data_IF_931288669967
#
_entry.id   IF_931288669967
#
_cell.length_a   1.000
_cell.length_b   1.000
_cell.length_c   1.000
_cell.angle_alpha   90.00
_cell.angle_beta   90.00
_cell.angle_gamma   90.00
#
_symmetry.space_group_name_H-M   'P 1'
#
loop_
_entity.id
_entity.type
_entity.pdbx_description
1 polymer ?
#
# COMPACT_ATOMS: atom_id res chain seq x y z
N UNK A 1 -48.34 -34.98 22.96
CA UNK A 1 -47.67 -34.13 21.39
C UNK A 1 -46.61 -33.48 21.47
N UNK A 2 -45.66 -33.87 20.69
CA UNK A 2 -44.50 -33.52 20.83
C UNK A 2 -44.55 -31.68 19.69
N UNK A 3 -44.13 -30.73 20.69
CA UNK A 3 -44.16 -29.60 20.27
C UNK A 3 -42.79 -29.79 19.17
N UNK A 4 -43.01 -29.17 18.03
CA UNK A 4 -42.37 -28.85 17.15
C UNK A 4 -40.95 -28.18 17.65
N UNK A 5 -39.76 -28.34 17.57
CA UNK A 5 -38.50 -27.45 17.98
C UNK A 5 -38.49 -26.69 16.81
N UNK A 6 -39.35 -25.47 16.84
CA UNK A 6 -39.00 -24.33 16.06
C UNK A 6 -37.69 -23.66 16.04
N UNK A 7 -36.96 -23.62 14.94
CA UNK A 7 -35.70 -23.52 14.53
C UNK A 7 -35.95 -22.29 14.14
N UNK A 8 -35.26 -21.39 15.32
CA UNK A 8 -34.66 -19.78 14.96
C UNK A 8 -33.64 -19.86 14.04
N UNK A 9 -33.49 -18.92 12.86
CA UNK A 9 -32.87 -18.37 11.96
C UNK A 9 -31.56 -17.67 12.95
N UNK A 10 -30.20 -18.38 13.26
CA UNK A 10 -28.88 -17.55 13.91
C UNK A 10 -28.63 -17.78 15.30
N UNK A 11 -28.65 -19.15 15.54
CA UNK A 11 -28.53 -19.41 16.67
C UNK A 11 -26.82 -19.97 16.67
N UNK A 12 -25.92 -19.39 17.12
CA UNK A 12 -24.54 -19.85 17.04
C UNK A 12 -24.36 -21.16 18.41
N UNK A 13 -24.68 -22.47 17.81
CA UNK A 13 -24.71 -23.76 18.55
C UNK A 13 -26.58 -23.77 19.02
N UNK A 14 -27.06 -24.29 18.38
CA UNK A 14 -28.68 -24.17 18.41
C UNK A 14 -29.26 -25.53 19.62
N UNK A 15 -29.44 -25.00 20.76
CA UNK A 15 -29.71 -25.46 21.80
C UNK A 15 -31.26 -25.80 21.91
N UNK A 16 -31.70 -25.03 21.01
CA UNK A 16 -33.51 -24.65 20.97
C UNK A 16 -34.13 -23.94 22.36
N UNK A 17 -33.37 -23.51 23.00
CA UNK A 17 -34.03 -22.29 24.67
C UNK A 17 -34.17 -21.20 23.84
N UNK A 18 -34.73 -20.49 24.12
CA UNK A 18 -35.23 -19.23 23.63
C UNK A 18 -34.79 -18.28 24.67
N UNK A 19 -33.56 -17.85 24.54
CA UNK A 19 -32.67 -16.74 25.37
C UNK A 19 -33.24 -15.47 24.61
N UNK A 20 -33.94 -14.67 25.57
CA UNK A 20 -34.62 -13.35 24.87
C UNK A 20 -33.91 -12.17 25.47
N UNK A 21 -32.55 -12.48 26.38
CA UNK A 21 -32.19 -11.38 26.75
C UNK A 21 -31.42 -10.23 25.47
N UNK A 22 -32.05 -8.88 26.41
CA UNK A 22 -31.16 -7.87 24.80
C UNK A 22 -30.12 -7.95 24.59
N UNK A 23 -29.36 -8.60 25.91
CA UNK A 23 -27.42 -8.66 25.59
C UNK A 23 -26.53 -9.82 25.00
N UNK A 24 -27.74 -10.94 24.83
CA UNK A 24 -27.42 -11.72 23.91
C UNK A 24 -28.09 -11.57 22.59
N UNK A 25 -28.96 -10.65 21.91
CA UNK A 25 -29.36 -10.38 20.82
C UNK A 25 -28.43 -9.03 20.30
N UNK A 26 -27.81 -8.57 20.99
CA UNK A 26 -27.00 -7.15 20.60
C UNK A 26 -25.32 -8.00 20.67
N UNK A 27 -25.24 -8.89 21.56
CA UNK A 27 -24.23 -9.58 20.98
C UNK A 27 -23.92 -10.27 20.05
N UNK A 28 -25.08 -11.04 19.45
CA UNK A 28 -25.57 -11.74 17.89
C UNK A 28 -25.01 -10.48 16.75
N UNK A 29 -25.31 -9.47 16.88
CA UNK A 29 -25.33 -8.16 16.12
C UNK A 29 -24.13 -8.07 15.62
N UNK A 30 -23.81 -7.67 17.12
CA UNK A 30 -22.01 -6.73 16.45
C UNK A 30 -21.36 -8.01 16.06
N UNK A 31 -21.55 -9.11 15.96
CA UNK A 31 -20.44 -10.47 15.53
C UNK A 31 -21.03 -10.29 13.81
N UNK A 32 -22.22 -10.31 13.42
CA UNK A 32 -22.48 -10.31 12.03
C UNK A 32 -21.59 -8.61 11.32
N UNK A 33 -22.19 -7.56 12.39
CA UNK A 33 -21.31 -6.06 11.93
C UNK A 33 -20.17 -6.26 11.50
N UNK A 34 -19.33 -7.28 12.53
CA UNK A 34 -17.98 -7.11 12.48
C UNK A 34 -17.53 -7.63 11.77
N UNK A 35 -18.07 -9.28 10.89
CA UNK A 35 -17.96 -10.09 10.11
C UNK A 35 -18.38 -9.22 8.79
N UNK A 36 -19.40 -8.61 8.70
CA UNK A 36 -19.71 -7.84 7.50
C UNK A 36 -18.63 -6.87 7.13
N UNK A 37 -18.20 -5.87 8.08
CA UNK A 37 -17.13 -4.59 7.82
C UNK A 37 -15.92 -5.28 7.30
N UNK A 38 -15.43 -6.31 7.98
CA UNK A 38 -13.99 -7.21 8.00
C UNK A 38 -14.25 -7.53 6.23
N UNK A 39 -15.22 -8.12 5.87
CA UNK A 39 -15.65 -9.27 4.79
C UNK A 39 -15.26 -7.35 3.89
N UNK A 40 -15.71 -6.66 3.67
CA UNK A 40 -15.80 -5.57 3.08
C UNK A 40 -14.58 -5.08 2.66
N UNK A 41 -14.08 -4.82 4.40
CA UNK A 41 -12.17 -4.09 4.11
C UNK A 41 -11.38 -4.71 3.41
N UNK A 42 -11.66 -6.60 3.51
CA UNK A 42 -10.50 -7.37 3.00
C UNK A 42 -10.55 -7.28 1.35
N UNK A 43 -12.15 -7.41 0.65
CA UNK A 43 -12.71 -7.63 -0.06
C UNK A 43 -12.06 -5.89 -1.42
N UNK A 44 -12.28 -4.93 -0.36
CA UNK A 44 -11.72 -3.46 -1.20
C UNK A 44 -10.64 -3.23 -1.23
N UNK A 45 -9.94 -3.68 0.02
CA UNK A 45 -8.25 -3.00 0.34
C UNK A 45 -7.62 -4.24 -0.60
N UNK A 46 -6.73 -3.53 -1.65
CA UNK A 46 -6.08 -3.52 -3.13
C UNK A 46 -4.39 -3.73 -2.29
N UNK A 47 -4.15 -3.11 -1.20
CA UNK A 47 -2.87 -2.99 -0.89
C UNK A 47 -2.26 -4.02 0.12
N UNK A 48 -3.35 -4.80 0.65
CA UNK A 48 -3.12 -5.74 1.91
C UNK A 48 -2.51 -6.85 1.13
N UNK A 49 -1.43 -7.75 1.52
CA UNK A 49 -0.60 -8.80 1.39
C UNK A 49 0.11 -8.47 0.30
N UNK A 50 0.53 -7.09 0.04
CA UNK A 50 1.55 -6.93 -1.15
C UNK A 50 2.89 -5.23 -0.51
N UNK A 51 2.63 -5.43 0.64
CA UNK A 51 3.83 -4.45 1.79
C UNK A 51 4.32 -5.38 3.08
N UNK A 52 4.90 -4.84 3.83
CA UNK A 52 5.51 -5.41 4.92
C UNK A 52 4.47 -4.81 5.86
N UNK A 53 3.60 -5.54 6.65
CA UNK A 53 3.11 -5.37 7.98
C UNK A 53 3.65 -6.11 9.18
N UNK A 54 3.79 -5.17 10.21
CA UNK A 54 4.03 -5.70 11.65
C UNK A 54 3.10 -5.23 12.12
N UNK A 55 2.40 -6.41 13.37
CA UNK A 55 1.65 -5.90 14.52
C UNK A 55 2.31 -5.87 15.75
N UNK A 56 1.81 -4.67 16.25
CA UNK A 56 2.33 -4.64 17.26
C UNK A 56 1.32 -4.56 18.86
N UNK A 57 1.81 -5.07 20.21
CA UNK A 57 0.66 -5.25 21.40
C UNK A 57 0.59 -3.68 22.15
N UNK A 58 1.71 -3.01 21.79
CA UNK A 58 2.01 -2.31 22.73
C UNK A 58 2.84 -0.73 21.92
N UNK A 59 2.73 0.31 22.52
CA UNK A 59 3.99 1.58 21.30
C UNK A 59 3.73 2.43 20.95
N UNK A 60 4.17 3.66 20.44
CA UNK A 60 3.70 4.81 19.68
C UNK A 60 4.55 4.25 18.17
N UNK A 61 5.46 3.56 18.05
CA UNK A 61 6.57 2.98 16.45
C UNK A 61 7.06 1.70 16.74
N UNK A 62 6.80 1.80 15.63
CA UNK A 62 7.82 0.19 15.39
C UNK A 62 9.03 0.15 14.33
N UNK A 63 10.41 -0.60 14.99
CA UNK A 63 11.12 -0.20 13.79
C UNK A 63 11.44 -1.43 12.72
N UNK A 64 11.86 -1.15 11.70
CA UNK A 64 12.05 -2.05 10.74
C UNK A 64 13.40 -1.80 10.69
N UNK A 65 14.10 -3.57 10.65
CA UNK A 65 15.22 -3.07 9.97
C UNK A 65 15.69 -2.99 8.85
N UNK A 66 16.69 -2.40 8.02
CA UNK A 66 16.86 -2.53 6.38
C UNK A 66 18.69 -2.80 6.68
N UNK A 67 19.15 -3.52 5.94
CA UNK A 67 20.66 -4.29 5.72
C UNK A 67 21.10 -3.85 4.11
N UNK A 68 22.05 -3.23 4.36
CA UNK A 68 22.34 -3.12 2.89
C UNK A 68 22.96 -4.23 2.49
N UNK A 69 23.88 -4.42 1.13
CA UNK A 69 24.33 -5.36 0.49
C UNK A 69 26.06 -5.86 1.32
N UNK A 70 26.49 -6.87 0.85
CA UNK A 70 27.73 -7.36 1.46
C UNK A 70 28.43 -7.53 -0.50
N UNK A 71 30.02 -7.59 -0.38
CA UNK A 71 30.34 -7.88 -1.72
C UNK A 71 30.94 -9.31 -1.52
N UNK A 72 30.78 -10.20 -2.80
CA UNK A 72 31.72 -11.46 -2.49
C UNK A 72 32.95 -11.21 -3.42
N UNK A 73 34.13 -11.88 -2.71
CA UNK A 73 35.41 -12.08 -3.58
C UNK A 73 35.98 -12.61 -3.25
N UNK A 74 36.84 -13.66 -4.06
CA UNK A 74 37.34 -14.50 -4.28
C UNK A 74 38.65 -15.16 -3.03
N UNK A 75 38.71 -15.55 -2.75
CA UNK A 75 39.53 -16.27 -1.11
C UNK A 75 40.80 -16.48 -1.87
N UNK A 76 41.86 -16.48 -2.15
CA UNK A 76 43.21 -16.92 -2.39
C UNK A 76 43.96 -17.69 -0.96
N UNK A 77 43.95 -19.19 -1.29
CA UNK A 77 44.83 -19.85 -0.11
C UNK A 77 46.22 -18.52 0.53
N UNK A 78 46.27 -18.83 2.05
CA UNK A 78 47.26 -18.33 2.33
C UNK A 78 46.98 -16.74 2.52
N UNK A 79 45.85 -16.28 2.21
CA UNK A 79 45.59 -15.04 3.15
C UNK A 79 44.78 -15.07 4.34
N UNK A 80 44.60 -14.37 5.27
CA UNK A 80 43.97 -14.65 6.06
C UNK A 80 42.75 -13.64 5.80
N UNK A 81 41.34 -13.84 6.01
CA UNK A 81 40.12 -13.61 6.17
C UNK A 81 40.10 -12.13 7.03
N UNK A 82 40.29 -12.31 8.36
CA UNK A 82 39.94 -11.41 9.17
C UNK A 82 40.97 -9.92 9.17
N UNK A 83 42.31 -10.37 8.75
CA UNK A 83 42.82 -9.22 8.81
C UNK A 83 42.41 -7.94 8.12
N UNK A 84 42.22 -7.26 9.18
CA UNK A 84 42.00 -5.61 9.29
C UNK A 84 43.26 -4.85 8.62
N UNK A 85 43.03 -4.02 7.56
CA UNK A 85 44.26 -3.08 7.38
C UNK A 85 44.77 -2.21 8.24
N UNK A 86 43.80 -1.95 9.76
CA UNK A 86 44.19 -0.94 10.71
C UNK A 86 45.33 -1.07 11.39
N UNK A 87 46.29 -2.24 11.83
CA UNK A 87 47.27 -2.32 12.33
C UNK A 87 48.75 -2.24 11.79
N UNK A 88 48.97 -2.03 9.76
CA UNK A 88 49.80 -1.84 9.27
C UNK A 88 50.17 -0.33 8.96
N UNK A 89 50.19 0.24 10.29
CA UNK A 89 50.92 1.21 10.36
C UNK A 89 51.89 1.37 11.60
N UNK A 90 52.85 0.99 11.65
CA UNK A 90 54.19 1.11 12.46
C UNK A 90 55.19 0.42 12.03
N UNK A 91 56.23 1.05 11.73
CA UNK A 91 57.61 0.43 11.44
C UNK A 91 57.89 -0.84 10.32
N UNK A 92 58.57 0.96 9.02
CA UNK A 92 59.71 -0.05 8.31
C UNK A 92 59.32 -0.54 7.29
N UNK A 93 60.07 0.72 5.83
CA UNK A 93 60.51 0.53 4.85
C UNK A 93 59.82 -1.33 3.67
N UNK A 94 59.46 -0.09 3.01
CA UNK A 94 59.66 -0.80 1.21
C UNK A 94 58.54 -1.99 0.94
N UNK A 95 57.53 -1.43 0.29
CA UNK A 95 56.71 -1.83 -0.48
C UNK A 95 55.01 -2.94 0.37
N UNK A 96 54.04 -1.85 0.19
CA UNK A 96 52.85 -1.94 0.24
C UNK A 96 52.15 -2.83 -0.50
N UNK A 97 51.98 -4.47 -0.01
CA UNK A 97 50.79 -5.14 -0.61
C UNK A 97 50.02 -5.43 0.32
N UNK A 98 48.91 -4.45 -0.61
CA UNK A 98 47.91 -4.32 -0.31
C UNK A 98 47.09 -5.44 -0.17
N UNK A 99 47.05 -5.98 1.00
CA UNK A 99 46.04 -7.14 1.53
C UNK A 99 44.98 -6.82 1.31
N UNK A 100 44.00 -6.97 0.22
CA UNK A 100 42.64 -6.33 -0.18
C UNK A 100 41.77 -7.37 1.18
N UNK A 101 40.91 -6.19 2.35
CA UNK A 101 40.03 -6.38 3.18
C UNK A 101 38.73 -7.15 2.74
N UNK A 102 39.16 -8.51 3.02
CA UNK A 102 37.92 -9.32 2.64
C UNK A 102 36.53 -9.33 3.37
N UNK A 103 36.69 -8.79 4.48
CA UNK A 103 36.06 -8.65 5.57
C UNK A 103 35.14 -7.49 4.55
N UNK A 104 33.36 -8.01 4.22
CA UNK A 104 32.35 -7.01 3.58
C UNK A 104 31.91 -6.26 5.09
N UNK A 105 32.19 -5.17 5.97
CA UNK A 105 30.81 -4.27 6.69
C UNK A 105 29.65 -4.01 5.54
N UNK A 106 28.38 -5.16 6.33
CA UNK A 106 26.97 -4.77 6.06
C UNK A 106 26.58 -3.77 6.79
N UNK A 107 26.32 -2.67 5.71
CA UNK A 107 25.52 -1.52 6.60
C UNK A 107 24.55 -2.25 7.28
N UNK A 108 24.23 -1.77 8.40
CA UNK A 108 23.04 -1.99 8.58
C UNK A 108 21.87 -0.69 9.35
N UNK A 109 20.89 -0.25 9.34
CA UNK A 109 20.36 0.53 9.53
C UNK A 109 18.99 0.90 10.15
N UNK A 110 17.93 1.26 10.92
CA UNK A 110 16.85 1.63 10.94
C UNK A 110 15.72 2.10 10.29
N UNK A 111 14.55 1.88 9.66
CA UNK A 111 13.51 2.95 9.88
C UNK A 111 12.42 2.59 10.87
N UNK A 112 12.45 3.58 11.66
CA UNK A 112 11.22 4.15 12.62
C UNK A 112 9.77 4.33 12.02
N UNK A 113 8.74 3.61 11.83
CA UNK A 113 7.42 4.09 11.27
C UNK A 113 6.25 4.31 12.95
N UNK A 114 6.29 5.32 12.64
CA UNK A 114 5.01 5.80 14.29
C UNK A 114 3.57 5.06 13.79
N UNK A 115 2.65 5.13 14.32
CA UNK A 115 1.30 4.76 14.61
C UNK A 115 0.98 6.27 14.75
N UNK A 116 -0.59 6.26 13.78
CA UNK A 116 -0.90 7.68 13.35
C UNK A 116 -1.96 7.14 14.56
N UNK A 117 -3.10 8.41 14.26
CA UNK A 117 -4.11 8.32 15.21
C UNK A 117 -5.28 7.58 14.72
N UNK A 118 -6.38 6.82 15.48
CA UNK A 118 -7.31 6.13 15.31
C UNK A 118 -8.26 6.68 13.81
N UNK A 119 -8.02 5.52 12.83
CA UNK A 119 -8.89 5.44 11.54
C UNK A 119 -9.74 5.07 11.78
N UNK A 120 -11.12 6.07 11.73
CA UNK A 120 -12.67 5.57 12.40
C UNK A 120 -13.40 5.63 11.12
N UNK A 121 -14.52 4.86 10.63
CA UNK A 121 -15.76 4.76 9.90
C UNK A 121 -16.89 5.04 10.80
N UNK A 122 -17.66 5.98 11.10
CA UNK A 122 -18.91 5.62 11.78
C UNK A 122 -20.17 5.69 11.26
N UNK A 123 -21.38 5.32 11.65
CA UNK A 123 -22.42 5.98 11.10
C UNK A 123 -23.20 5.89 12.15
N UNK A 124 -24.46 7.12 12.04
CA UNK A 124 -25.57 6.64 13.30
C UNK A 124 -27.00 6.76 12.59
N UNK A 125 -27.31 5.66 13.03
CA UNK A 125 -29.41 5.56 12.78
C UNK A 125 -29.92 5.76 14.08
N UNK A 126 -31.03 6.47 13.04
CA UNK A 126 -32.51 7.19 14.70
C UNK A 126 -33.04 6.11 14.32
N UNK A 127 -33.41 5.71 15.41
CA UNK A 127 -34.65 4.51 16.08
C UNK A 127 -36.17 5.37 15.19
N UNK A 128 -36.21 6.92 14.95
CA UNK A 128 -37.93 7.10 14.61
C UNK A 128 -37.37 6.81 13.02
N UNK A 129 -36.35 6.73 12.68
CA UNK A 129 -35.84 7.02 10.68
C UNK A 129 -36.27 5.53 10.48
N UNK A 130 -35.41 4.60 11.44
CA UNK A 130 -35.03 2.80 11.04
C UNK A 130 -37.15 2.37 11.31
N UNK A 131 -37.51 3.17 12.32
CA UNK A 131 -39.35 2.92 12.71
C UNK A 131 -39.93 3.27 11.10
N UNK A 132 -39.78 3.58 10.46
CA UNK A 132 -40.21 4.47 8.98
C UNK A 132 -39.96 3.85 7.85
N UNK A 133 -38.96 2.88 7.78
CA UNK A 133 -38.82 2.11 7.08
C UNK A 133 -39.12 1.00 6.99
N UNK A 134 -39.14 0.79 5.86
CA UNK A 134 -39.94 -0.55 5.28
C UNK A 134 -38.61 -2.20 5.19
N UNK A 135 -37.23 -1.03 5.19
CA UNK A 135 -36.36 -2.08 5.32
C UNK A 135 -35.27 -1.39 6.24
N UNK A 136 -33.92 -2.67 6.99
CA UNK A 136 -33.35 -2.22 7.78
C UNK A 136 -31.90 -1.89 7.06
N UNK A 137 -31.32 -0.66 7.42
CA UNK A 137 -30.26 -0.12 7.12
C UNK A 137 -29.10 -0.65 7.37
N UNK A 138 -29.29 -1.41 8.22
CA UNK A 138 -27.76 -1.60 9.52
C UNK A 138 -26.37 -2.63 8.32
N UNK A 139 -27.41 -3.72 7.79
CA UNK A 139 -26.01 -4.43 6.38
C UNK A 139 -25.73 -3.64 5.56
N UNK A 140 -26.10 -2.42 4.85
CA UNK A 140 -25.68 -1.92 4.07
C UNK A 140 -24.64 -0.98 4.17
N UNK A 141 -24.92 -0.02 5.39
CA UNK A 141 -24.35 0.89 5.94
C UNK A 141 -22.80 -0.09 6.16
N UNK A 142 -22.86 -1.07 7.34
CA UNK A 142 -21.70 -2.07 7.57
C UNK A 142 -20.79 -1.93 6.53
N UNK A 143 -21.25 -2.82 5.43
CA UNK A 143 -20.56 -2.33 4.25
C UNK A 143 -19.85 -1.68 3.68
N UNK A 144 -20.27 -0.57 3.52
CA UNK A 144 -20.03 1.11 3.30
C UNK A 144 -19.25 1.31 4.35
N UNK A 145 -18.76 1.06 5.47
CA UNK A 145 -18.22 1.84 6.54
C UNK A 145 -16.34 0.99 6.39
N UNK A 146 -16.71 -0.37 5.76
CA UNK A 146 -15.56 -1.69 5.94
C UNK A 146 -14.96 -0.95 4.45
N UNK A 147 -15.90 -0.24 3.36
CA UNK A 147 -15.35 0.06 2.01
C UNK A 147 -14.74 1.46 1.97
N UNK A 148 -15.09 2.90 2.94
CA UNK A 148 -14.21 3.76 3.43
C UNK A 148 -13.42 3.62 4.02
N UNK A 149 -12.92 2.75 4.96
CA UNK A 149 -12.24 2.33 5.64
C UNK A 149 -11.09 1.61 5.31
N UNK A 150 -11.30 0.91 4.18
CA UNK A 150 -10.34 0.43 3.01
C UNK A 150 -9.66 1.59 2.20
N UNK A 151 -10.61 2.20 1.54
CA UNK A 151 -10.16 3.66 0.54
C UNK A 151 -9.01 4.26 1.26
N UNK A 152 -9.04 4.75 2.96
CA UNK A 152 -8.43 5.60 3.05
C UNK A 152 -7.33 4.63 3.68
N UNK A 153 -7.17 3.83 4.14
CA UNK A 153 -6.40 2.86 4.60
C UNK A 153 -5.09 2.38 3.08
N UNK A 154 -5.54 1.63 1.83
CA UNK A 154 -5.04 2.16 1.07
C UNK A 154 -4.29 3.24 0.50
N UNK A 155 -5.23 4.48 0.39
CA UNK A 155 -4.73 6.09 -0.23
C UNK A 155 -3.42 6.43 0.76
N UNK A 156 -3.41 5.72 2.09
CA UNK A 156 -2.16 6.44 2.69
C UNK A 156 -0.98 5.19 2.39
N UNK A 157 -1.22 4.18 2.19
CA UNK A 157 -0.10 3.62 1.83
C UNK A 157 0.20 3.58 0.72
N UNK A 158 -0.46 4.36 -0.02
CA UNK A 158 0.05 4.65 -1.66
C UNK A 158 0.90 5.56 -2.11
N UNK A 159 -0.15 7.18 -0.62
CA UNK A 159 0.96 8.04 -0.26
C UNK A 159 2.16 8.15 -0.23
N UNK A 160 2.24 7.04 0.90
CA UNK A 160 3.62 7.38 1.92
C UNK A 160 4.51 6.18 0.87
N UNK A 161 4.26 5.40 0.09
CA UNK A 161 5.07 4.57 -1.29
C UNK A 161 5.39 5.96 -2.55
N UNK A 162 4.52 6.63 -2.70
CA UNK A 162 4.83 7.57 -4.27
C UNK A 162 6.20 9.00 -3.48
N UNK A 163 5.51 9.01 -2.17
CA UNK A 163 6.74 10.33 -1.52
C UNK A 163 7.72 9.75 -1.07
N UNK A 164 7.96 8.16 -0.57
CA UNK A 164 9.66 7.63 -0.41
C UNK A 164 10.29 7.58 -1.55
N UNK A 165 9.83 7.38 -2.86
CA UNK A 165 10.26 7.28 -3.96
C UNK A 165 10.99 8.54 -4.24
N UNK A 166 9.95 9.94 -4.06
CA UNK A 166 10.75 11.11 -4.55
C UNK A 166 12.03 11.70 -3.51
N UNK A 167 12.29 11.16 -1.96
CA UNK A 167 13.18 11.57 -0.98
C UNK A 167 14.53 10.93 -1.45
N UNK A 168 15.13 11.73 -1.86
CA UNK A 168 17.15 11.63 -2.05
C UNK A 168 17.00 11.26 -0.85
N UNK A 169 17.84 9.81 -0.88
CA UNK A 169 18.43 9.17 0.43
C UNK A 169 20.14 9.96 0.72
N UNK A 170 20.12 10.26 2.13
CA UNK A 170 21.18 10.60 2.55
C UNK A 170 22.44 9.90 2.51
N UNK A 171 23.69 9.98 2.42
CA UNK A 171 24.85 9.48 2.27
C UNK A 171 24.51 8.08 3.57
N UNK A 172 23.99 8.22 4.45
CA UNK A 172 23.68 7.52 5.55
C UNK A 172 23.36 5.91 4.86
N UNK A 173 22.13 6.43 4.00
CA UNK A 173 21.78 5.48 3.18
C UNK A 173 22.26 4.29 2.27
N UNK A 174 22.64 2.62 2.60
CA UNK A 174 22.96 1.99 1.58
C UNK A 174 22.38 1.67 0.83
N UNK A 175 20.93 2.34 0.15
CA UNK A 175 20.58 2.66 -1.29
C UNK A 175 19.92 3.58 -2.21
N UNK A 176 20.03 3.83 -3.08
CA UNK A 176 19.79 4.54 -3.98
C UNK A 176 18.36 5.35 -3.65
N UNK A 177 17.86 6.46 -3.99
CA UNK A 177 17.28 6.65 -3.82
C UNK A 177 15.90 6.15 -5.06
N UNK A 178 14.37 6.42 -5.14
CA UNK A 178 13.67 5.51 -5.79
C UNK A 178 13.57 6.77 -7.00
N UNK A 179 13.14 5.99 -8.49
CA UNK A 179 13.53 6.52 -9.96
C UNK A 179 11.76 6.90 -10.27
N UNK A 180 11.99 8.00 -10.64
CA UNK A 180 10.71 8.76 -11.52
C UNK A 180 10.36 8.97 -12.68
N UNK A 181 9.90 8.05 -13.37
CA UNK A 181 10.08 7.83 -14.88
C UNK A 181 8.74 9.03 -15.55
N UNK A 182 9.10 9.88 -16.21
CA UNK A 182 8.08 10.54 -17.03
C UNK A 182 7.49 9.80 -18.50
N UNK A 183 5.95 9.68 -18.31
CA UNK A 183 5.69 9.55 -19.79
C UNK A 183 5.90 10.30 -20.67
N UNK A 184 7.05 10.13 -21.93
CA UNK A 184 6.26 10.93 -23.18
C UNK A 184 7.02 12.87 -23.32
N UNK A 185 6.82 12.99 -23.83
CA UNK A 185 7.54 14.45 -24.12
C UNK A 185 6.45 15.31 -23.63
N UNK A 186 6.76 16.86 -22.61
CA UNK A 186 6.52 17.72 -21.79
C UNK A 186 4.88 18.04 -22.22
N UNK A 187 4.14 18.38 -21.81
CA UNK A 187 2.54 19.03 -21.70
C UNK A 187 2.17 17.60 -22.17
N UNK A 188 1.80 16.61 -21.53
CA UNK A 188 0.70 15.48 -21.46
C UNK A 188 -0.03 15.24 -19.85
N UNK A 189 -1.26 15.48 -19.83
CA UNK A 189 -2.27 15.17 -18.88
C UNK A 189 -1.97 13.98 -18.59
N UNK A 190 -2.15 12.83 -17.13
CA UNK A 190 -2.25 11.99 -17.13
C UNK A 190 -3.38 10.95 -18.23
N UNK A 191 -4.31 12.26 -18.01
CA UNK A 191 -5.89 11.42 -19.06
C UNK A 191 -5.65 11.26 -20.61
N UNK A 192 -4.07 11.70 -20.98
CA UNK A 192 -3.55 11.57 -22.16
C UNK A 192 -2.82 10.93 -22.91
N UNK A 193 -1.70 10.24 -21.70
CA UNK A 193 -1.08 9.24 -22.17
C UNK A 193 -1.47 7.70 -22.93
N UNK A 194 -0.78 7.48 -23.97
CA UNK A 194 -1.00 6.10 -24.80
C UNK A 194 -0.81 5.30 -24.17
N UNK A 195 -1.31 3.61 -24.41
CA UNK A 195 -0.35 3.00 -24.11
C UNK A 195 0.58 2.64 -24.36
N UNK A 196 0.97 3.05 -25.88
CA UNK A 196 2.42 2.81 -25.80
C UNK A 196 3.35 3.35 -25.09
N UNK A 197 3.17 4.88 -24.53
CA UNK A 197 3.85 5.42 -23.22
C UNK A 197 4.30 4.86 -22.05
N UNK A 198 2.71 3.68 -21.29
CA UNK A 198 2.67 3.42 -20.41
C UNK A 198 3.37 1.83 -20.41
N UNK A 199 3.42 1.05 -21.57
CA UNK A 199 4.23 0.16 -21.74
C UNK A 199 5.61 0.43 -21.48
N UNK A 200 5.82 1.67 -22.33
CA UNK A 200 7.66 1.96 -22.67
C UNK A 200 7.99 2.03 -20.56
N UNK A 201 6.93 2.92 -20.21
CA UNK A 201 7.72 3.99 -18.76
C UNK A 201 7.81 2.59 -17.89
N UNK A 202 6.62 1.45 -18.33
CA UNK A 202 6.93 0.40 -17.10
C UNK A 202 8.27 -0.51 -17.63
N UNK A 203 8.47 -0.56 -18.27
CA UNK A 203 9.46 -1.22 -18.89
C UNK A 203 10.63 -0.51 -18.18
N UNK A 204 10.89 0.77 -18.28
CA UNK A 204 11.63 1.44 -17.62
C UNK A 204 12.10 1.34 -16.34
N UNK A 205 10.81 1.00 -15.67
CA UNK A 205 10.49 1.04 -14.06
C UNK A 205 11.20 -0.22 -13.78
N UNK A 206 10.85 -1.30 -14.77
CA UNK A 206 11.51 -2.86 -14.63
C UNK A 206 13.23 -2.58 -14.72
N UNK A 207 13.53 -1.95 -15.85
CA UNK A 207 14.78 -1.92 -16.18
C UNK A 207 16.07 -1.37 -14.50
N UNK A 208 15.26 -0.04 -14.16
CA UNK A 208 15.56 0.47 -12.89
C UNK A 208 15.54 -0.11 -11.83
N UNK A 209 14.74 -1.05 -11.57
CA UNK A 209 14.46 -2.14 -10.44
C UNK A 209 15.25 -3.26 -10.31
N UNK A 210 15.86 -3.30 -11.63
CA UNK A 210 16.58 -4.71 -12.17
C UNK A 210 18.15 -4.11 -11.63
N UNK A 211 18.76 -2.73 -12.09
CA UNK A 211 19.73 -2.13 -12.04
C UNK A 211 20.08 -1.97 -10.10
N UNK A 212 18.85 -1.60 -9.78
CA UNK A 212 19.35 -1.65 -8.20
C UNK A 212 18.80 -2.86 -7.84
N UNK A 213 18.87 -4.17 -8.31
CA UNK A 213 18.84 -5.50 -8.59
C UNK A 213 18.14 -5.83 -6.95
N UNK A 214 16.90 -5.84 -7.33
CA UNK A 214 15.75 -5.77 -6.57
C UNK A 214 15.19 -7.35 -7.31
N UNK A 215 15.10 -8.55 -6.12
CA UNK A 215 14.18 -9.55 -6.76
C UNK A 215 12.68 -9.57 -7.43
N UNK A 216 13.07 -9.80 -8.72
CA UNK A 216 12.01 -10.01 -9.62
C UNK A 216 10.49 -10.58 -9.20
N UNK A 217 10.40 -11.38 -8.12
CA UNK A 217 9.34 -12.06 -7.80
C UNK A 217 8.52 -10.48 -6.70
N UNK A 218 7.21 -11.17 -6.78
CA UNK A 218 6.34 -10.12 -6.31
C UNK A 218 6.26 -8.61 -6.92
N UNK A 219 6.69 -7.97 -7.78
CA UNK A 219 6.75 -6.88 -8.02
C UNK A 219 5.40 -6.52 -8.85
N UNK A 220 4.64 -5.74 -8.08
CA UNK A 220 3.27 -4.82 -8.40
C UNK A 220 3.57 -3.64 -9.39
N UNK A 221 2.36 -3.38 -9.74
CA UNK A 221 2.28 -2.01 -10.45
C UNK A 221 0.86 -1.50 -10.49
N UNK A 222 0.61 -0.49 -9.49
CA UNK A 222 -0.47 0.11 -8.73
C UNK A 222 -0.99 0.84 -10.44
N UNK A 223 -1.91 1.04 -10.42
CA UNK A 223 -2.77 1.93 -11.66
C UNK A 223 -3.84 2.43 -11.51
N UNK A 224 -4.29 3.84 -12.34
CA UNK A 224 -5.54 4.08 -11.86
C UNK A 224 -6.24 3.50 -12.87
N UNK A 225 -7.46 3.33 -12.94
CA UNK A 225 -8.43 2.31 -13.76
C UNK A 225 -8.39 3.02 -15.11
N UNK A 226 -8.40 4.17 -15.57
CA UNK A 226 -8.30 4.87 -16.35
C UNK A 226 -6.94 4.17 -17.43
N UNK A 227 -5.68 4.37 -17.44
CA UNK A 227 -4.79 4.04 -17.56
C UNK A 227 -4.94 2.43 -17.95
N UNK A 228 -5.27 1.72 -16.85
CA UNK A 228 -5.61 -0.16 -17.19
C UNK A 228 -6.55 -0.43 -18.26
N UNK A 229 -7.58 0.25 -18.53
CA UNK A 229 -8.38 0.02 -19.72
C UNK A 229 -7.79 0.72 -20.87
N UNK A 230 -6.88 1.78 -20.89
CA UNK A 230 -6.24 1.93 -22.47
C UNK A 230 -5.21 0.71 -22.79
N UNK A 231 -4.68 -0.01 -21.41
CA UNK A 231 -3.79 -1.22 -22.38
C UNK A 231 -4.17 -2.03 -22.76
N UNK A 232 -5.78 -2.71 -22.02
CA UNK A 232 -6.44 -3.94 -22.47
C UNK A 232 -7.07 -2.98 -23.83
N UNK A 233 -7.25 -1.86 -24.11
CA UNK A 233 -7.58 -1.63 -25.29
C UNK A 233 -7.11 -1.16 -26.52
N UNK A 234 -5.97 -1.63 -26.42
CA UNK A 234 -4.77 -1.48 -27.73
C UNK A 234 -4.90 -2.57 -28.20
N UNK A 235 -5.73 -2.36 -29.01
CA UNK A 235 -5.85 -3.04 -30.46
C UNK A 235 -5.40 -2.10 -31.97
N UNK A 236 -5.10 -1.23 -31.19
CA UNK A 236 -4.24 0.33 -32.60
C UNK A 236 -3.17 -0.17 -32.77
N UNK A 237 -2.50 -0.74 -32.10
CA UNK A 237 -1.05 -0.76 -32.14
C UNK A 237 -0.42 -2.11 -32.46
N UNK A 238 -1.72 -3.18 -32.90
CA UNK A 238 -1.23 -4.86 -33.44
C UNK A 238 -0.25 -5.37 -34.37
N UNK A 239 -0.07 -4.22 -35.23
CA UNK A 239 0.57 -4.10 -36.19
C UNK A 239 2.58 -3.74 -36.10
N UNK A 240 2.71 -2.87 -34.61
CA UNK A 240 3.91 -2.74 -34.31
C UNK A 240 4.49 -3.33 -33.20
N UNK A 241 3.99 -4.81 -32.46
CA UNK A 241 4.90 -5.69 -32.26
C UNK A 241 4.98 -5.01 -30.33
N UNK A 242 3.98 -4.08 -30.35
CA UNK A 242 3.96 -3.12 -29.17
C UNK A 242 2.62 -3.59 -28.32
N UNK A 243 2.23 -4.22 -28.57
CA UNK A 243 0.78 -4.15 -27.52
C UNK A 243 0.91 -5.49 -26.90
N UNK A 244 0.76 -5.48 -25.03
CA UNK A 244 0.44 -5.99 -24.43
C UNK A 244 -0.51 -7.56 -24.37
N UNK A 245 -1.15 -7.82 -25.20
CA UNK A 245 -2.30 -8.58 -25.62
C UNK A 245 -2.59 -8.51 -27.27
N UNK A 246 -1.78 -9.92 -27.54
CA UNK A 246 -1.45 -10.31 -29.82
C UNK A 246 -2.82 -11.55 -29.56
N UNK A 247 -3.57 -10.81 -30.18
CA UNK A 247 -4.10 -12.05 -30.99
C UNK A 247 -3.82 -13.16 -31.27
N UNK A 248 -2.70 -13.19 -32.54
CA UNK A 248 -2.40 -14.07 -33.37
C UNK A 248 -0.70 -14.93 -32.01
N UNK A 249 -0.09 -14.39 -31.34
CA UNK A 249 0.98 -15.08 -30.65
C UNK A 249 0.83 -15.79 -29.65
N UNK A 250 -0.46 -16.46 -29.72
CA UNK A 250 -0.90 -17.10 -28.05
C UNK A 250 -0.70 -16.48 -26.87
N UNK A 251 -1.82 -16.28 -26.22
CA UNK A 251 -2.05 -15.18 -25.31
C UNK A 251 -1.97 -16.23 -23.44
N UNK A 252 -1.10 -16.73 -24.23
CA UNK A 252 -0.94 -18.22 -23.19
C UNK A 252 -0.53 -17.59 -22.09
N UNK A 253 -1.67 -17.34 -20.62
CA UNK A 253 -1.90 -16.90 -19.13
C UNK A 253 -1.54 -15.53 -18.93
N UNK A 254 -1.46 -14.33 -20.30
CA UNK A 254 -1.17 -13.16 -19.82
C UNK A 254 -2.68 -12.51 -19.82
N UNK A 255 -3.45 -13.22 -19.88
CA UNK A 255 -5.01 -12.44 -20.19
C UNK A 255 -5.91 -12.77 -21.32
N UNK A 256 -6.84 -11.70 -21.51
CA UNK A 256 -7.51 -11.57 -22.95
C UNK A 256 -8.36 -10.58 -23.02
N UNK A 257 -8.23 -10.32 -24.30
CA UNK A 257 -8.85 -9.05 -24.49
C UNK A 257 -10.29 -8.70 -24.44
N UNK A 258 -11.00 -10.41 -24.48
CA UNK A 258 -12.45 -10.59 -24.71
C UNK A 258 -12.62 -10.53 -22.95
N UNK A 259 -11.88 -11.02 -22.11
CA UNK A 259 -11.89 -10.98 -20.36
C UNK A 259 -12.08 -9.53 -19.98
N UNK A 260 -11.09 -8.53 -20.82
CA UNK A 260 -10.82 -7.14 -20.55
C UNK A 260 -9.72 -7.12 -19.67
N UNK A 261 -9.02 -8.08 -18.99
CA UNK A 261 -7.57 -8.11 -18.11
C UNK A 261 -6.52 -8.29 -18.35
N UNK A 262 -5.30 -7.68 -18.26
CA UNK A 262 -4.16 -7.82 -18.04
C UNK A 262 -3.41 -8.47 -16.75
N UNK A 263 -2.56 -9.60 -17.27
CA UNK A 263 -2.25 -10.45 -15.62
C UNK A 263 -1.01 -9.58 -14.98
N UNK A 264 0.14 -9.39 -15.91
CA UNK A 264 1.49 -9.40 -16.04
C UNK A 264 1.91 -8.06 -17.14
N UNK A 265 2.94 -7.15 -16.82
CA UNK A 265 3.34 -6.27 -17.81
C UNK A 265 5.32 -6.09 -17.20
N UNK A 266 5.88 -6.29 -17.99
CA UNK A 266 7.12 -6.81 -17.85
C UNK A 266 7.48 -7.64 -16.43
N UNK A 267 6.88 -8.75 -16.20
CA UNK A 267 7.44 -9.31 -15.16
C UNK A 267 6.55 -8.82 -13.67
N UNK A 268 5.67 -7.76 -13.85
CA UNK A 268 5.01 -7.33 -12.20
C UNK A 268 3.63 -7.41 -12.55
N UNK A 269 3.26 -7.45 -11.56
CA UNK A 269 1.26 -7.81 -11.51
C UNK A 269 0.86 -6.62 -11.72
N UNK A 270 -0.06 -6.78 -13.04
CA UNK A 270 -0.57 -5.03 -12.90
C UNK A 270 -2.19 -5.46 -11.76
N UNK A 271 -2.38 -4.23 -11.54
CA UNK A 271 -3.01 -3.81 -9.79
C UNK A 271 -3.65 -2.21 -10.30
N UNK A 272 -5.26 -2.94 -10.89
CA UNK A 272 -6.15 -1.75 -11.01
C UNK A 272 -6.50 -0.79 -9.93
N UNK A 273 -6.22 0.08 -9.62
CA UNK A 273 -7.38 0.53 -8.03
C UNK A 273 -7.52 1.85 -8.66
N UNK A 274 -8.73 2.30 -7.63
CA UNK A 274 -9.23 3.42 -7.93
C UNK A 274 -8.71 4.68 -6.34
N UNK A 275 -7.97 3.59 -5.69
CA UNK A 275 -7.39 4.61 -4.26
C UNK A 275 -5.87 4.90 -4.49
N UNK A 276 -5.45 5.23 -5.65
CA UNK A 276 -4.67 5.70 -6.39
C UNK A 276 -4.93 7.53 -5.89
N UNK A 277 -3.66 8.22 -5.11
CA UNK A 277 -4.15 9.60 -5.05
C UNK A 277 -4.26 10.25 -6.47
N UNK A 278 -4.98 11.54 -6.72
CA UNK A 278 -5.06 12.42 -7.65
C UNK A 278 -4.92 13.81 -7.43
N UNK A 279 -4.58 14.03 -5.94
CA UNK A 279 -4.91 15.71 -5.71
C UNK A 279 -3.78 16.02 -5.17
N UNK A 280 -3.31 16.89 -4.67
CA UNK A 280 -2.42 17.77 -3.90
C UNK A 280 -3.41 17.82 -2.81
N UNK A 281 -2.40 16.92 -1.43
CA UNK A 281 -2.65 17.05 0.07
C UNK A 281 -2.31 17.57 1.08
N UNK A 282 -1.03 18.46 0.01
CA UNK A 282 -0.36 19.47 1.04
C UNK A 282 -1.39 20.39 1.54
N UNK A 283 -1.56 20.61 2.83
CA UNK A 283 -2.36 22.23 3.66
C UNK A 283 -1.83 23.37 3.42
N UNK A 284 -2.52 24.32 3.58
CA UNK A 284 -1.88 25.21 3.08
C UNK A 284 -2.08 25.51 4.85
N UNK A 285 -0.60 25.93 5.41
CA UNK A 285 -0.89 26.58 6.82
C UNK A 285 -1.82 27.90 6.57
N UNK A 286 -2.48 27.94 7.55
CA UNK A 286 -3.85 28.88 8.16
C UNK A 286 -4.20 29.93 7.19
N UNK A 287 -5.22 29.78 6.28
CA UNK A 287 -5.68 31.16 5.55
C UNK A 287 -4.65 31.63 4.24
N UNK A 288 -3.13 31.12 4.36
CA UNK A 288 -2.42 31.83 2.87
C UNK A 288 -2.98 31.03 1.39
N UNK A 289 -3.15 32.00 1.08
CA UNK A 289 -3.62 31.89 -0.47
C UNK A 289 -1.90 31.75 -1.07
N UNK A 290 -2.25 30.49 -1.65
CA UNK A 290 -0.82 30.20 -2.82
C UNK A 290 0.43 30.60 -2.35
N UNK A 291 1.14 30.38 -1.20
CA UNK A 291 2.49 30.23 -0.87
C UNK A 291 3.45 29.50 -0.27
N UNK A 292 4.27 28.51 -1.07
CA UNK A 292 5.02 27.88 -0.65
C UNK A 292 5.64 27.36 0.51
N UNK A 293 4.58 27.43 1.87
CA UNK A 293 5.27 26.96 3.05
C UNK A 293 4.12 25.68 3.24
N UNK A 294 4.30 24.58 3.37
CA UNK A 294 3.42 23.42 3.37
C UNK A 294 3.67 22.92 5.18
N UNK A 295 3.13 22.98 5.96
CA UNK A 295 3.85 22.82 6.85
C UNK A 295 3.08 22.07 8.36
N UNK A 296 1.51 21.86 8.17
CA UNK A 296 0.85 21.42 8.82
C UNK A 296 0.52 20.05 8.55
N UNK A 297 1.10 19.12 9.01
CA UNK A 297 0.57 17.82 8.64
C UNK A 297 -1.39 17.57 9.04
N UNK A 298 -1.32 16.72 8.53
CA UNK A 298 -3.32 16.95 8.76
C UNK A 298 -3.09 16.36 10.36
N UNK A 299 -4.34 16.97 11.14
CA UNK A 299 -4.10 16.32 12.25
C UNK A 299 -4.44 15.10 12.35
N UNK A 300 -3.66 14.21 13.38
CA UNK A 300 -3.45 12.75 13.82
C UNK A 300 -3.12 12.14 12.39
N UNK A 301 -2.46 12.24 11.18
CA UNK A 301 -1.38 11.67 10.69
C UNK A 301 -0.05 12.17 11.37
N UNK A 302 1.04 11.01 11.83
CA UNK A 302 1.90 11.70 12.61
C UNK A 302 3.38 10.90 11.81
N UNK A 303 2.96 10.24 10.03
CA UNK A 303 3.88 10.16 9.17
C UNK A 303 3.83 10.75 8.11
N UNK A 304 4.60 11.10 7.00
CA UNK A 304 4.35 11.43 6.21
C UNK A 304 3.97 10.93 4.78
N UNK A 305 2.58 12.09 4.45
CA UNK A 305 1.63 11.28 3.63
C UNK A 305 1.63 12.18 2.34
N UNK A 306 1.26 13.62 2.88
CA UNK A 306 1.27 15.03 2.42
C UNK A 306 2.64 15.11 0.88
N UNK A 307 1.56 15.51 -0.36
CA UNK A 307 2.31 15.25 -1.33
C UNK A 307 1.29 15.90 -2.90
N UNK A 308 2.06 16.18 -3.50
CA UNK A 308 1.21 16.87 -4.71
C UNK A 308 1.21 15.49 -5.20
N UNK A 309 0.21 14.31 -5.69
CA UNK A 309 0.02 13.50 -6.45
C UNK A 309 -1.14 14.03 -7.96
N UNK A 310 -0.71 14.94 -8.35
CA UNK A 310 -1.49 15.19 -9.98
C UNK A 310 -1.09 14.64 -10.82
N UNK A 311 0.02 14.31 -10.59
CA UNK A 311 0.98 14.02 -12.29
C UNK A 311 0.63 12.34 -11.72
N UNK A 312 0.57 11.82 -10.64
CA UNK A 312 0.89 10.43 -10.36
C UNK A 312 -0.31 9.32 -11.15
N UNK A 313 0.03 8.67 -12.47
CA UNK A 313 -0.41 8.28 -13.26
C UNK A 313 -0.25 6.22 -12.57
N UNK A 314 1.02 5.77 -12.42
CA UNK A 314 1.06 4.54 -12.09
C UNK A 314 2.16 4.92 -10.75
N UNK A 315 2.17 3.36 -9.73
CA UNK A 315 3.38 2.92 -9.03
C UNK A 315 3.52 1.68 -8.86
N UNK A 316 5.16 1.87 -9.10
CA UNK A 316 5.32 0.17 -9.11
C UNK A 316 6.22 -0.04 -8.07
N UNK A 317 6.40 -1.29 -7.00
CA UNK A 317 6.81 -1.35 -6.17
C UNK A 317 7.00 -2.68 -5.90
N UNK A 318 8.06 -2.95 -4.89
CA UNK A 318 8.25 -4.46 -4.36
C UNK A 318 7.50 -4.06 -2.76
N UNK A 319 7.51 -5.58 -2.51
CA UNK A 319 6.63 -5.37 -1.02
C UNK A 319 7.60 -4.66 -0.09
N UNK A 320 9.21 -5.14 -0.04
CA UNK A 320 9.78 -4.63 0.82
C UNK A 320 9.73 -2.70 0.48
N UNK A 321 9.50 -2.26 0.10
CA UNK A 321 9.35 -0.73 -0.36
C UNK A 321 8.49 0.05 0.90
N UNK A 322 7.38 -0.31 1.44
CA UNK A 322 6.52 -0.10 1.41
C UNK A 322 6.36 -0.77 3.69
N UNK A 323 6.32 -0.05 4.55
CA UNK A 323 5.87 -0.88 5.89
C UNK A 323 4.84 -0.12 6.18
N UNK A 324 4.02 -1.14 6.81
CA UNK A 324 2.52 -0.76 8.06
C UNK A 324 2.56 -1.44 9.48
N UNK A 325 2.45 -0.36 10.12
CA UNK A 325 2.52 -0.50 11.76
C UNK A 325 1.05 -0.88 11.95
N UNK A 326 0.40 -1.59 12.82
CA UNK A 326 -0.79 -1.94 13.00
C UNK A 326 -0.66 -2.40 14.67
N UNK A 327 -1.24 -1.40 15.33
CA UNK A 327 -1.22 -1.08 17.12
C UNK A 327 -2.71 -2.28 17.54
N UNK A 328 -4.05 -1.56 16.41
CA UNK A 328 -5.35 -2.19 16.76
C UNK A 328 -5.39 -2.54 15.46
N UNK A 329 -5.66 -4.19 15.40
CA UNK A 329 -6.33 -4.42 14.08
C UNK A 329 -8.02 -4.22 13.96
N UNK A 330 -8.37 -3.80 12.67
CA UNK A 330 -10.11 -3.83 12.87
C UNK A 330 -10.84 -4.25 13.90
N UNK A 331 -11.32 -2.81 14.29
CA UNK A 331 -12.12 -3.34 15.88
C UNK A 331 -13.71 -2.56 15.40
N UNK A 332 -14.70 -3.05 15.84
CA UNK A 332 -15.96 -2.68 15.66
C UNK A 332 -16.81 -2.18 17.20
N UNK A 333 -17.36 -0.89 16.97
CA UNK A 333 -18.46 -0.90 18.04
C UNK A 333 -19.70 -0.58 18.08
N UNK A 334 -20.33 -0.88 19.08
CA UNK A 334 -22.08 -0.61 18.54
C UNK A 334 -22.16 0.06 20.18
N UNK A 335 -23.18 0.79 19.97
CA UNK A 335 -23.48 1.52 21.28
C UNK A 335 -25.27 2.32 20.66
N UNK A 336 -26.08 2.29 21.78
CA UNK A 336 -27.29 3.10 21.72
C UNK A 336 -27.14 4.12 22.47
N UNK A 337 -27.12 5.20 22.15
CA UNK A 337 -27.01 6.43 22.46
C UNK A 337 -28.23 7.61 22.63
N UNK A 338 -28.73 7.24 23.91
CA UNK A 338 -29.90 7.62 24.56
C UNK A 338 -30.08 9.21 24.59
N UNK A 339 -29.28 10.31 24.34
CA UNK A 339 -29.06 11.66 24.08
C UNK A 339 -29.45 11.79 22.64
N UNK A 340 -29.59 10.66 21.70
CA UNK A 340 -29.32 11.06 20.11
C UNK A 340 -30.83 10.26 19.84
N UNK A 341 -31.40 9.45 20.67
CA UNK A 341 -32.38 8.24 20.44
C UNK A 341 -32.32 7.46 19.49
N UNK A 342 -30.74 6.98 19.30
CA UNK A 342 -29.98 5.74 17.41
C UNK A 342 -28.91 5.02 18.19
N UNK A 343 -28.61 4.36 17.27
CA UNK A 343 -27.54 3.41 17.73
C UNK A 343 -26.29 3.85 16.58
N UNK A 344 -25.27 4.08 17.51
CA UNK A 344 -24.10 4.40 16.64
C UNK A 344 -23.37 2.70 16.81
N UNK A 345 -22.74 3.31 14.98
CA UNK A 345 -22.20 1.99 14.89
C UNK A 345 -20.85 2.63 14.33
N UNK A 346 -19.73 1.93 15.07
CA UNK A 346 -18.43 2.61 14.93
C UNK A 346 -17.25 0.69 14.17
N UNK A 347 -16.70 1.30 12.69
CA UNK A 347 -15.40 0.39 12.30
C UNK A 347 -14.35 1.31 12.47
N UNK A 348 -13.05 0.90 13.41
CA UNK A 348 -11.87 1.54 14.04
C UNK A 348 -10.53 0.57 13.55
N UNK A 349 -9.89 1.40 13.41
CA UNK A 349 -8.07 0.98 13.77
C UNK A 349 -7.59 1.69 13.71
N UNK A 350 -6.22 1.18 14.33
CA UNK A 350 -4.47 1.95 14.56
C UNK A 350 -3.87 1.49 13.66
N UNK A 351 -3.25 2.13 12.52
CA UNK A 351 -2.38 1.55 11.78
C UNK A 351 -1.22 3.43 11.67
N UNK A 352 -0.24 2.90 11.07
CA UNK A 352 0.81 3.93 10.77
C UNK A 352 1.46 3.24 9.81
N UNK A 353 1.41 4.15 8.32
CA UNK A 353 2.55 3.25 6.98
C UNK A 353 3.07 4.49 7.04
N UNK A 354 4.55 3.94 6.00
CA UNK A 354 5.87 4.16 5.94
C UNK A 354 6.50 4.16 4.81
N UNK A 355 7.34 4.75 3.84
CA UNK A 355 8.14 3.80 3.25
C UNK A 355 9.57 3.19 3.86
N UNK A 356 10.04 2.51 3.71
CA UNK A 356 11.15 1.75 3.80
C UNK A 356 12.59 1.59 3.09
N UNK A 357 12.45 0.84 1.55
CA UNK A 357 13.20 1.08 0.81
C UNK A 357 12.49 2.01 -0.39
N UNK A 358 13.77 2.54 -0.67
CA UNK A 358 13.25 3.33 -1.65
C UNK A 358 13.67 3.47 -3.32
N UNK A 359 14.98 2.61 -3.27
CA UNK A 359 15.29 2.07 -4.42
C UNK A 359 13.82 0.86 -5.11
N UNK A 360 13.47 0.53 -3.90
CA UNK A 360 12.13 -0.88 -4.55
C UNK A 360 10.55 -0.07 -5.12
N UNK A 361 11.29 0.93 -5.23
CA UNK A 361 9.49 2.43 -5.49
C UNK A 361 10.00 2.57 -6.61
N UNK A 362 9.70 2.51 -7.81
CA UNK A 362 9.59 3.32 -8.71
C UNK A 362 7.85 4.22 -9.76
N UNK A 363 7.70 5.29 -9.55
CA UNK A 363 6.94 6.41 -9.36
C UNK A 363 7.10 6.46 -11.01
N UNK A 364 5.65 6.41 -11.92
CA UNK A 364 5.53 6.51 -13.22
C UNK A 364 4.96 7.89 -13.28
N UNK A 365 4.89 9.03 -13.47
CA UNK A 365 4.54 9.87 -13.73
C UNK A 365 3.68 10.81 -15.42
N UNK A 366 2.88 11.40 -15.00
CA UNK A 366 2.34 11.79 -16.61
C UNK A 366 3.55 13.34 -16.67
N UNK A 367 4.42 13.67 -17.42
CA UNK A 367 5.04 14.98 -17.74
C UNK A 367 3.92 15.94 -18.42
N UNK A 368 3.79 16.83 -17.23
CA UNK A 368 2.66 17.79 -17.73
C UNK A 368 3.89 19.45 -17.61
N UNK A 369 3.74 19.96 -18.49
CA UNK A 369 4.60 21.61 -18.30
C UNK A 369 3.35 21.95 -16.94
N UNK A 370 4.05 22.85 -16.40
CA UNK A 370 3.34 23.73 -15.57
C UNK A 370 1.80 23.52 -15.16
#
# INVERSE_FOLDING_TARGET
MVLSTISFGGQASGNGEWNSTFATQNALFLRVFGGEVMSSFEKYSVTTGKHRIRSISSGKSAQFPFTGRTTAQRFKPGSDILADDAQAKGAGAGGALSTAKLLGHIKANEKIIKIDDLLISSCFIDDLDLAKSHYDYRGPFSRELGRALAHEFDTNVLKAAALHCAENTSDSDPFVGGTVVTTGATGIKPSTVTSANLISAIFDAAQAMDEAYIPEDERYVFMRPDCYYKLVEDTANAGQGTAILHRDYGNDGNGNTKDGFVLKCAGMTVVKTPHLPRTDTRHDADGAGSGTTYSAQNPGENNDYQGDFRKLTALCWHPEAVGTVKLKDLTMENEYQIRHQGDLMVAKMACGTGGLRADATVVINADTAE
#
